data_IF_067931960241
#
_entry.id   IF_067931960241
#
_cell.length_a   1.000
_cell.length_b   1.000
_cell.length_c   1.000
_cell.angle_alpha   90.00
_cell.angle_beta   90.00
_cell.angle_gamma   90.00
#
_symmetry.space_group_name_H-M   'P 1'
#
loop_
_entity.id
_entity.type
_entity.pdbx_description
1 polymer ?
#
# COMPACT_ATOMS: atom_id res chain seq x y z
N UNK A 1 -37.12 73.16 -38.28
CA UNK A 1 -36.82 71.78 -38.59
C UNK A 1 -35.74 71.43 -38.83
N UNK A 2 -35.12 70.22 -37.63
CA UNK A 2 -33.95 69.57 -37.99
C UNK A 2 -32.91 69.84 -37.79
N UNK A 3 -32.23 69.83 -36.40
CA UNK A 3 -30.84 69.02 -35.91
C UNK A 3 -30.40 68.14 -36.78
N UNK A 4 -29.04 67.91 -36.68
CA UNK A 4 -27.87 67.39 -35.46
C UNK A 4 -26.40 68.20 -35.97
N UNK A 5 -25.25 68.45 -35.37
CA UNK A 5 -24.26 67.76 -34.36
C UNK A 5 -23.17 66.79 -34.96
N UNK A 6 -22.01 67.65 -34.63
CA UNK A 6 -21.06 66.93 -34.93
C UNK A 6 -20.40 64.96 -34.46
N UNK A 7 -20.16 64.48 -34.62
CA UNK A 7 -19.93 63.00 -34.33
C UNK A 7 -18.13 62.94 -34.61
N UNK A 8 -17.45 63.45 -33.25
CA UNK A 8 -16.31 62.93 -33.15
C UNK A 8 -16.10 61.60 -32.38
N UNK A 9 -15.28 60.98 -33.38
CA UNK A 9 -15.08 59.00 -32.75
C UNK A 9 -14.13 59.67 -31.41
N UNK A 10 -14.61 58.77 -30.30
CA UNK A 10 -13.65 58.36 -29.20
C UNK A 10 -14.30 56.72 -28.90
N UNK A 11 -13.48 55.43 -29.47
CA UNK A 11 -13.45 54.62 -28.95
C UNK A 11 -12.60 54.06 -27.97
N UNK A 12 -13.55 53.81 -26.69
CA UNK A 12 -13.04 53.48 -25.75
C UNK A 12 -12.77 52.19 -25.77
N UNK A 13 -11.48 51.68 -25.36
CA UNK A 13 -11.13 50.72 -25.31
C UNK A 13 -11.47 49.68 -24.14
N UNK A 14 -12.32 49.36 -23.83
CA UNK A 14 -12.70 48.66 -22.33
C UNK A 14 -11.61 47.14 -22.49
N UNK A 15 -10.35 47.41 -22.00
CA UNK A 15 -10.31 46.41 -21.56
C UNK A 15 -9.93 45.29 -20.52
N UNK A 16 -11.05 44.14 -20.82
CA UNK A 16 -11.81 43.43 -19.79
C UNK A 16 -10.47 42.91 -19.07
N UNK A 17 -10.11 43.00 -17.56
CA UNK A 17 -9.27 42.23 -17.39
C UNK A 17 -9.68 41.38 -16.61
N UNK A 18 -9.54 39.86 -17.44
CA UNK A 18 -10.00 38.74 -16.54
C UNK A 18 -9.39 38.50 -15.62
N UNK A 19 -9.60 38.28 -14.55
CA UNK A 19 -8.67 37.67 -13.57
C UNK A 19 -8.35 36.48 -13.63
N UNK A 20 -7.42 35.32 -14.51
CA UNK A 20 -7.52 34.69 -14.48
C UNK A 20 -6.83 33.92 -13.07
N UNK A 21 -8.47 33.62 -12.26
CA UNK A 21 -7.56 32.39 -10.83
C UNK A 21 -7.18 31.54 -11.21
N UNK A 22 -5.54 31.59 -11.02
CA UNK A 22 -5.06 30.38 -11.11
C UNK A 22 -5.79 29.23 -10.89
N UNK A 23 -6.47 28.18 -11.51
CA UNK A 23 -6.60 26.98 -10.81
C UNK A 23 -6.13 26.36 -10.10
N UNK A 24 -6.59 26.38 -8.59
CA UNK A 24 -6.16 25.52 -7.74
C UNK A 24 -5.62 24.27 -7.99
N UNK A 25 -4.18 24.06 -8.76
CA UNK A 25 -3.94 22.36 -8.89
C UNK A 25 -4.50 21.42 -7.80
N UNK A 26 -5.29 20.97 -8.49
CA UNK A 26 -5.97 19.66 -6.86
C UNK A 26 -4.68 19.36 -6.12
N UNK A 27 -5.19 19.32 -5.11
CA UNK A 27 -4.13 19.20 -4.04
C UNK A 27 -4.25 17.85 -3.61
N UNK A 28 -3.04 16.74 -4.37
CA UNK A 28 -3.19 14.82 -4.00
C UNK A 28 -3.01 15.11 -2.44
N UNK A 29 -4.05 14.71 -2.15
CA UNK A 29 -4.41 14.10 -0.65
C UNK A 29 -3.77 13.35 -0.32
N UNK A 30 -3.49 12.15 -1.09
CA UNK A 30 -2.88 10.82 -1.07
C UNK A 30 -1.02 11.32 -0.70
N UNK A 31 -0.32 12.12 -1.44
CA UNK A 31 1.09 12.43 -0.77
C UNK A 31 0.85 13.24 0.17
N UNK A 32 -0.52 13.73 1.17
CA UNK A 32 -0.42 14.02 2.09
C UNK A 32 -0.48 13.02 3.55
N UNK A 33 -0.76 11.40 3.13
CA UNK A 33 -1.21 10.52 4.22
C UNK A 33 0.11 9.78 3.69
N UNK A 34 0.74 9.83 5.19
CA UNK A 34 1.71 8.32 6.01
C UNK A 34 0.85 7.08 5.66
N UNK A 35 1.43 6.05 5.46
CA UNK A 35 1.35 4.31 5.36
C UNK A 35 1.96 3.83 6.48
N UNK A 36 1.90 3.51 7.32
CA UNK A 36 2.42 2.94 8.34
C UNK A 36 2.22 1.17 8.37
N UNK A 37 3.17 -0.07 8.08
CA UNK A 37 3.09 -0.81 8.85
C UNK A 37 3.39 -1.32 10.22
N UNK A 38 2.67 -2.15 10.93
CA UNK A 38 2.97 -2.34 12.26
C UNK A 38 4.73 -2.19 12.87
N UNK A 39 5.23 -2.85 11.45
CA UNK A 39 7.07 -2.81 11.95
C UNK A 39 7.69 -1.83 11.14
N UNK A 40 7.16 -1.15 10.23
CA UNK A 40 7.62 -0.22 9.53
C UNK A 40 7.07 1.89 9.93
N UNK A 41 7.74 2.12 11.02
CA UNK A 41 7.09 3.47 11.07
C UNK A 41 7.80 3.88 10.16
N UNK A 42 6.76 5.06 9.30
CA UNK A 42 7.50 5.45 8.34
C UNK A 42 7.74 4.97 6.78
N UNK A 43 6.90 4.29 6.46
CA UNK A 43 6.99 3.82 4.99
C UNK A 43 5.98 5.15 4.78
N UNK A 44 6.46 5.99 4.14
CA UNK A 44 5.40 7.39 3.74
C UNK A 44 4.86 6.81 2.23
N UNK A 45 4.72 6.28 1.61
CA UNK A 45 3.51 5.95 0.03
C UNK A 45 3.10 4.95 0.36
N UNK A 46 1.89 4.91 -0.64
CA UNK A 46 0.94 4.16 -0.47
C UNK A 46 1.42 2.90 -1.80
N UNK A 47 2.34 2.63 -1.84
CA UNK A 47 3.30 2.18 -2.68
C UNK A 47 3.60 0.44 -2.09
N UNK A 48 3.24 0.57 -0.70
CA UNK A 48 3.12 -0.49 0.45
C UNK A 48 1.90 -1.60 0.14
N UNK A 49 1.17 -1.12 -0.77
CA UNK A 49 -0.20 -1.90 -1.09
C UNK A 49 0.40 -2.38 -2.62
N UNK A 50 1.40 -2.46 -3.36
CA UNK A 50 1.60 -3.22 -4.14
C UNK A 50 1.64 -4.58 -3.99
N UNK A 51 2.30 -4.83 -2.56
CA UNK A 51 2.66 -6.34 -1.80
C UNK A 51 1.91 -6.39 -0.92
N UNK A 52 1.06 -7.70 -0.40
CA UNK A 52 0.04 -8.33 0.10
C UNK A 52 0.38 -9.47 0.72
N UNK A 53 -0.23 -9.50 1.82
CA UNK A 53 -0.68 -11.23 2.70
C UNK A 53 -1.77 -11.13 3.38
N UNK A 54 -2.88 -12.20 3.71
CA UNK A 54 -3.82 -11.91 4.47
C UNK A 54 -3.01 -11.80 6.16
N UNK A 55 -4.00 -11.03 6.23
CA UNK A 55 -3.88 -10.06 7.68
C UNK A 55 -2.99 -9.24 7.93
N UNK A 56 -2.04 -8.79 6.57
CA UNK A 56 -1.53 -7.58 6.26
C UNK A 56 -2.43 -6.26 6.74
N UNK A 57 -1.96 -5.46 7.55
CA UNK A 57 -1.91 -3.95 8.27
C UNK A 57 -1.62 -2.60 7.63
N UNK A 58 -2.00 -1.86 7.27
CA UNK A 58 -1.32 -0.58 6.98
C UNK A 58 -2.39 0.41 7.60
N UNK A 59 -1.91 0.94 8.86
CA UNK A 59 -2.33 2.53 9.17
C UNK A 59 -2.03 3.97 8.48
N UNK A 60 -3.09 4.21 8.13
CA UNK A 60 -2.85 5.56 7.72
C UNK A 60 -3.00 6.76 8.49
N UNK A 61 -2.05 7.73 8.85
CA UNK A 61 -2.16 8.65 9.28
C UNK A 61 -1.71 9.86 7.92
N UNK A 62 -2.42 11.65 8.48
CA UNK A 62 -2.17 12.86 8.34
C UNK A 62 -1.32 13.79 9.20
N UNK A 63 -0.29 14.78 9.13
CA UNK A 63 -0.01 15.99 10.00
C UNK A 63 -0.52 17.19 9.26
N UNK A 64 -0.76 17.20 8.04
CA UNK A 64 -0.80 18.08 7.56
C UNK A 64 -2.23 19.13 7.22
N UNK A 65 -1.96 20.16 8.04
CA UNK A 65 -3.19 20.90 8.29
C UNK A 65 -4.49 20.98 7.46
N UNK A 66 -4.65 21.09 6.13
CA UNK A 66 -5.01 21.53 5.07
C UNK A 66 -6.05 19.68 5.00
N UNK A 67 -5.07 18.57 6.05
CA UNK A 67 -5.99 16.91 5.73
C UNK A 67 -6.30 16.63 7.00
N UNK A 68 -7.70 16.33 7.65
CA UNK A 68 -7.66 15.76 8.92
C UNK A 68 -8.77 14.11 8.34
N UNK A 69 -8.28 13.27 8.91
CA UNK A 69 -8.77 11.87 8.45
C UNK A 69 -9.99 11.27 9.12
N UNK A 70 -10.38 12.18 10.03
CA UNK A 70 -11.67 12.31 10.76
C UNK A 70 -12.95 12.47 9.78
N UNK A 71 -12.36 13.82 8.69
CA UNK A 71 -13.46 14.49 8.02
C UNK A 71 -13.46 13.71 6.57
N UNK A 72 -12.52 12.61 6.95
CA UNK A 72 -12.61 12.08 4.92
C UNK A 72 -13.17 10.57 5.13
N UNK A 73 -13.94 10.06 4.11
CA UNK A 73 -14.56 9.14 3.77
C UNK A 73 -13.38 7.74 3.05
N UNK A 74 -12.77 6.72 3.51
CA UNK A 74 -12.33 5.92 2.37
C UNK A 74 -12.89 4.68 1.89
N UNK A 75 -13.09 4.73 0.55
CA UNK A 75 -13.47 3.20 0.18
C UNK A 75 -12.79 2.31 -0.81
N UNK A 76 -12.96 1.18 -0.83
CA UNK A 76 -12.17 0.44 -1.94
C UNK A 76 -13.13 -0.30 -2.86
N UNK A 77 -12.73 -0.33 -3.99
CA UNK A 77 -13.47 -1.13 -4.90
C UNK A 77 -13.80 -3.05 -5.20
N UNK A 78 -12.75 -3.21 -4.36
CA UNK A 78 -12.96 -4.99 -4.32
C UNK A 78 -12.88 -4.98 -2.41
N UNK A 79 -13.61 -6.37 -2.29
CA UNK A 79 -13.65 -7.21 -0.94
C UNK A 79 -12.23 -8.04 0.00
N UNK A 80 -11.31 -7.70 -0.83
CA UNK A 80 -10.51 -8.27 -0.18
C UNK A 80 -9.44 -7.65 0.70
N UNK A 81 -9.21 -5.98 0.87
CA UNK A 81 -9.37 -5.31 1.30
C UNK A 81 -10.31 -4.71 2.57
N UNK A 82 -10.14 -4.83 3.54
CA UNK A 82 -11.24 -3.84 4.65
C UNK A 82 -10.71 -2.30 4.93
N UNK A 83 -11.31 -1.84 5.34
CA UNK A 83 -11.03 -0.23 6.23
C UNK A 83 -11.73 -0.04 7.21
N UNK A 84 -10.84 -0.35 8.38
CA UNK A 84 -11.25 -0.45 9.51
C UNK A 84 -10.88 1.02 10.10
N UNK A 85 -11.84 2.21 11.09
CA UNK A 85 -11.89 3.27 11.66
C UNK A 85 -10.90 2.83 12.77
N UNK A 86 -10.34 3.90 13.07
CA UNK A 86 -9.13 4.20 14.37
C UNK A 86 -9.97 5.24 14.85
N UNK A 87 -9.75 4.52 16.43
CA UNK A 87 -9.61 6.09 17.21
C UNK A 87 -8.19 7.28 17.25
N UNK A 88 -8.44 8.02 17.00
CA UNK A 88 -7.43 8.96 17.62
C UNK A 88 -6.88 9.71 15.69
N UNK A 89 -8.15 9.85 15.01
CA UNK A 89 -7.83 10.37 13.48
C UNK A 89 -7.05 9.24 12.26
N UNK A 90 -6.86 7.88 12.77
CA UNK A 90 -6.39 7.33 11.72
C UNK A 90 -7.28 6.02 11.22
N UNK A 91 -6.55 5.89 9.91
CA UNK A 91 -7.58 4.73 9.34
C UNK A 91 -6.81 3.42 8.76
N UNK A 92 -7.29 2.36 9.47
CA UNK A 92 -6.14 1.06 9.04
C UNK A 92 -7.25 0.53 7.76
N UNK A 93 -6.15 0.32 6.76
CA UNK A 93 -6.32 -0.62 5.85
C UNK A 93 -5.86 -1.86 6.24
N UNK A 94 -6.72 -3.37 6.27
CA UNK A 94 -6.35 -4.48 6.35
C UNK A 94 -6.60 -5.49 5.31
N UNK A 95 -5.90 -6.13 4.86
CA UNK A 95 -5.74 -6.97 3.61
C UNK A 95 -6.37 -8.63 4.50
N UNK A 96 -7.48 -8.81 3.72
CA UNK A 96 -8.73 -9.83 4.30
C UNK A 96 -8.39 -10.98 4.18
N UNK A 97 -8.07 -11.39 2.58
CA UNK A 97 -7.76 -12.72 1.84
C UNK A 97 -6.86 -12.38 0.96
N UNK A 98 -6.22 -13.04 -0.01
CA UNK A 98 -5.81 -13.07 -1.51
C UNK A 98 -7.03 -12.45 -2.47
N UNK A 99 -6.06 -11.34 -3.41
CA UNK A 99 -7.05 -11.16 -4.46
C UNK A 99 -7.44 -11.83 -5.69
N UNK A 100 -8.19 -12.48 -6.79
CA UNK A 100 -8.55 -13.15 -7.66
C UNK A 100 -7.39 -12.23 -8.70
N UNK A 101 -7.14 -13.05 -9.36
CA UNK A 101 -6.48 -12.76 -10.72
C UNK A 101 -6.52 -11.49 -11.05
N UNK A 102 -8.05 -11.01 -11.60
CA UNK A 102 -8.71 -9.69 -11.82
C UNK A 102 -9.17 -8.58 -10.64
N UNK A 103 -9.07 -9.52 -9.56
CA UNK A 103 -8.99 -7.95 -8.05
C UNK A 103 -7.88 -7.77 -7.86
N UNK A 104 -6.52 -7.71 -8.61
CA UNK A 104 -5.27 -7.37 -8.19
C UNK A 104 -5.24 -5.54 -8.50
N UNK A 105 -6.02 -5.05 -9.37
CA UNK A 105 -6.01 -3.78 -9.74
C UNK A 105 -7.14 -3.85 -9.01
N UNK A 106 -6.54 -2.07 -8.08
CA UNK A 106 -7.70 -1.66 -7.13
C UNK A 106 -7.60 -0.48 -7.39
N UNK A 107 -8.81 0.35 -6.79
CA UNK A 107 -8.96 1.65 -6.81
C UNK A 107 -9.32 1.93 -5.03
N UNK A 108 -8.19 2.62 -4.24
CA UNK A 108 -8.33 3.26 -3.23
C UNK A 108 -9.41 4.83 -3.41
N UNK A 109 -10.05 4.68 -3.05
CA UNK A 109 -11.05 6.39 -3.21
C UNK A 109 -11.25 7.32 -1.83
N UNK A 110 -10.44 8.07 -1.70
CA UNK A 110 -10.45 9.10 -0.01
C UNK A 110 -11.75 10.21 -0.79
N UNK A 111 -13.39 10.44 -0.40
CA UNK A 111 -14.19 11.47 -0.18
C UNK A 111 -14.07 12.34 1.24
N UNK A 112 -13.53 13.64 0.75
CA UNK A 112 -13.76 14.90 1.80
C UNK A 112 -15.18 15.16 2.10
N UNK A 113 -15.93 14.98 3.06
CA UNK A 113 -16.87 15.23 3.81
C UNK A 113 -17.35 16.41 3.47
N UNK A 114 -16.58 17.47 3.81
CA UNK A 114 -16.36 19.31 4.45
C UNK A 114 -16.48 19.70 2.42
N UNK A 115 -15.24 19.09 2.24
CA UNK A 115 -15.66 20.34 0.38
C UNK A 115 -16.30 18.98 -0.55
N UNK A 116 -16.92 18.08 -0.15
CA UNK A 116 -17.44 16.86 -1.52
C UNK A 116 -16.35 16.84 -2.54
N UNK A 117 -15.36 16.68 -2.51
CA UNK A 117 -14.18 16.56 -3.34
C UNK A 117 -13.85 15.27 -3.20
N UNK A 118 -13.57 14.31 -4.14
CA UNK A 118 -13.10 12.88 -3.99
C UNK A 118 -11.76 12.85 -4.31
N UNK A 119 -10.77 11.94 -4.24
CA UNK A 119 -9.79 11.49 -5.30
C UNK A 119 -9.49 9.97 -5.07
N UNK A 120 -8.85 9.29 -6.64
CA UNK A 120 -8.67 7.88 -6.55
C UNK A 120 -7.18 8.01 -6.27
N UNK A 121 -6.80 6.69 -5.74
CA UNK A 121 -5.43 5.78 -5.96
C UNK A 121 -5.59 4.80 -6.33
N UNK A 122 -5.25 4.32 -7.64
CA UNK A 122 -4.82 3.17 -8.49
C UNK A 122 -3.79 2.61 -8.32
N UNK A 123 -3.72 1.29 -7.84
CA UNK A 123 -2.72 0.56 -7.60
C UNK A 123 -2.95 -0.90 -8.11
N UNK A 124 -1.70 -1.70 -8.32
CA UNK A 124 -1.75 -3.20 -8.56
C UNK A 124 -1.28 -4.35 -7.77
N UNK A 125 -1.86 -4.85 -6.97
CA UNK A 125 -1.03 -6.00 -6.16
C UNK A 125 0.15 -6.85 -7.14
N UNK A 126 1.50 -6.26 -7.12
CA UNK A 126 2.41 -7.63 -7.84
C UNK A 126 2.44 -8.77 -6.96
N UNK A 127 2.70 -8.45 -6.01
CA UNK A 127 3.23 -9.45 -5.15
C UNK A 127 2.31 -10.08 -4.07
N UNK A 128 1.42 -11.18 -4.00
CA UNK A 128 0.90 -11.82 -2.90
C UNK A 128 1.64 -12.59 -2.15
N UNK A 129 2.27 -12.35 -0.61
CA UNK A 129 2.70 -13.77 -0.13
C UNK A 129 1.46 -14.72 0.69
N UNK A 130 2.38 -16.00 0.67
CA UNK A 130 0.82 -17.11 1.08
C UNK A 130 2.23 -17.96 1.46
N UNK A 131 1.81 -18.66 2.63
CA UNK A 131 2.36 -19.96 3.35
C UNK A 131 1.93 -19.95 4.79
N UNK A 132 2.62 -21.80 5.49
CA UNK A 132 1.57 -22.06 6.30
C UNK A 132 2.45 -22.10 7.72
N UNK A 133 3.08 -21.22 7.94
CA UNK A 133 4.26 -21.13 8.67
C UNK A 133 5.45 -22.48 9.21
N UNK A 134 5.73 -22.90 8.00
CA UNK A 134 6.91 -23.78 8.22
C UNK A 134 8.09 -23.27 7.88
N UNK A 135 9.04 -24.26 8.57
CA UNK A 135 10.64 -24.15 8.82
C UNK A 135 10.91 -25.47 8.22
N UNK A 136 11.66 -24.80 6.80
CA UNK A 136 12.03 -26.55 5.94
C UNK A 136 13.34 -26.93 6.61
N UNK A 137 13.69 -28.19 6.27
CA UNK A 137 15.05 -28.21 6.76
C UNK A 137 16.25 -28.02 5.54
N UNK A 138 15.72 -28.06 4.51
CA UNK A 138 16.30 -27.98 2.88
C UNK A 138 15.86 -27.03 1.92
N UNK A 139 16.29 -26.71 1.15
CA UNK A 139 15.93 -25.87 -0.39
C UNK A 139 14.74 -26.77 -0.80
N UNK A 140 15.25 -28.09 -1.00
CA UNK A 140 13.66 -28.64 -1.77
C UNK A 140 12.65 -28.98 -1.90
N UNK A 141 12.21 -28.97 0.09
CA UNK A 141 11.31 -29.13 0.44
C UNK A 141 10.48 -27.65 0.81
N UNK A 142 11.79 -26.66 0.42
CA UNK A 142 11.17 -25.35 1.25
C UNK A 142 10.43 -25.25 -1.04
N UNK A 143 10.97 -25.48 -1.69
CA UNK A 143 10.57 -25.06 -3.19
C UNK A 143 9.35 -25.74 -2.89
N UNK A 144 9.15 -27.28 -2.60
CA UNK A 144 8.50 -28.22 -3.11
C UNK A 144 7.01 -27.46 -1.93
N UNK A 145 6.93 -27.04 -1.30
CA UNK A 145 6.11 -26.18 -0.29
C UNK A 145 5.28 -25.18 -1.31
N UNK A 146 6.04 -24.45 -1.38
CA UNK A 146 5.36 -22.94 -2.21
C UNK A 146 4.88 -23.42 -3.29
N UNK A 147 5.58 -24.90 -3.96
CA UNK A 147 4.68 -25.22 -5.33
C UNK A 147 3.42 -25.52 -4.84
N UNK A 148 3.21 -26.59 -3.98
CA UNK A 148 2.07 -27.12 -3.11
C UNK A 148 0.68 -25.95 -3.19
N UNK A 149 1.72 -24.59 -2.32
CA UNK A 149 0.91 -23.55 -2.23
C UNK A 149 0.64 -22.07 -3.15
N UNK A 150 0.48 -22.85 -4.59
CA UNK A 150 -0.14 -22.20 -5.52
C UNK A 150 1.46 -21.26 -6.32
N UNK A 151 2.43 -21.33 -5.83
CA UNK A 151 3.67 -20.17 -5.98
C UNK A 151 4.74 -20.67 -6.20
N UNK A 152 5.63 -19.99 -5.92
CA UNK A 152 7.47 -19.78 -5.59
C UNK A 152 7.99 -19.84 -4.50
N UNK A 153 9.36 -19.93 -4.37
CA UNK A 153 10.03 -19.21 -3.60
C UNK A 153 10.41 -17.91 -4.04
N UNK A 154 10.46 -16.66 -3.38
CA UNK A 154 10.83 -15.39 -3.79
C UNK A 154 12.55 -15.24 -4.23
N UNK A 155 12.39 -14.28 -5.02
CA UNK A 155 14.08 -14.43 -5.47
C UNK A 155 14.39 -13.29 -4.37
N UNK A 156 15.87 -13.40 -4.53
CA UNK A 156 16.40 -12.74 -3.33
C UNK A 156 15.73 -10.44 -3.16
N UNK A 157 15.78 -10.38 -4.97
CA UNK A 157 15.18 -8.99 -4.89
C UNK A 157 14.02 -8.64 -4.38
N UNK A 158 13.00 -9.75 -4.53
CA UNK A 158 11.63 -9.99 -4.43
C UNK A 158 11.53 -9.71 -2.80
N UNK A 159 12.05 -10.65 -1.78
CA UNK A 159 12.56 -10.78 -0.77
C UNK A 159 12.71 -9.52 0.18
N UNK A 160 14.01 -8.59 -0.38
CA UNK A 160 14.45 -7.31 -0.20
C UNK A 160 13.20 -6.13 -0.18
N UNK A 161 12.11 -6.08 -1.52
CA UNK A 161 11.16 -5.05 -1.42
C UNK A 161 10.40 -5.35 -0.50
N UNK A 162 9.72 -7.25 -0.49
CA UNK A 162 8.87 -7.29 1.27
C UNK A 162 9.42 -6.60 2.23
N UNK A 163 10.57 -6.97 2.40
CA UNK A 163 11.33 -6.68 3.45
C UNK A 163 11.38 -5.22 3.85
N UNK A 164 11.57 -4.19 3.33
CA UNK A 164 11.91 -3.11 3.32
C UNK A 164 10.52 -2.41 3.36
N UNK A 165 9.20 -2.98 2.97
CA UNK A 165 7.70 -3.07 2.84
C UNK A 165 7.10 -3.15 4.21
N UNK A 166 7.16 -3.97 4.57
CA UNK A 166 6.33 -4.66 5.39
C UNK A 166 7.68 -4.94 6.71
N UNK A 167 8.50 -4.89 6.87
CA UNK A 167 9.57 -5.40 7.54
C UNK A 167 10.74 -4.87 8.38
N UNK A 168 11.07 -3.36 7.82
CA UNK A 168 11.89 -2.29 7.49
C UNK A 168 12.73 -2.13 8.75
N UNK A 169 11.48 -1.97 10.18
CA UNK A 169 12.23 -1.89 11.39
C UNK A 169 11.92 -3.09 12.69
N UNK A 170 11.27 -3.89 11.77
CA UNK A 170 10.87 -4.75 12.81
C UNK A 170 11.42 -5.80 13.99
N UNK A 171 11.20 -6.06 15.07
CA UNK A 171 11.95 -6.21 16.42
C UNK A 171 11.12 -7.41 16.85
N UNK A 172 11.31 -8.48 17.33
CA UNK A 172 10.44 -9.56 17.77
C UNK A 172 9.48 -10.47 17.27
N UNK A 173 8.74 -11.33 17.55
CA UNK A 173 7.94 -12.19 17.02
C UNK A 173 7.20 -11.33 15.84
N UNK A 174 7.19 -12.07 14.78
CA UNK A 174 6.00 -11.33 13.35
C UNK A 174 5.00 -11.91 13.84
N UNK A 175 4.05 -13.10 14.46
CA UNK A 175 2.94 -13.13 14.34
C UNK A 175 2.06 -11.99 15.54
N UNK A 176 3.06 -11.52 16.55
CA UNK A 176 2.69 -10.49 17.29
C UNK A 176 2.15 -9.11 15.96
N UNK A 177 3.14 -8.78 15.79
CA UNK A 177 2.79 -8.10 14.78
C UNK A 177 2.11 -8.02 13.63
N UNK A 178 1.66 -9.45 13.05
CA UNK A 178 0.67 -9.72 12.33
C UNK A 178 -0.16 -10.89 12.78
N UNK A 179 -1.28 -10.59 13.83
CA UNK A 179 -1.42 -11.90 14.46
C UNK A 179 -2.43 -12.63 13.05
N UNK A 180 -3.11 -11.78 12.57
CA UNK A 180 -3.55 -12.68 11.65
C UNK A 180 -3.31 -13.50 10.27
N UNK A 181 -1.77 -13.19 10.18
CA UNK A 181 -0.81 -13.90 8.80
C UNK A 181 -0.98 -15.21 9.51
N UNK A 182 -1.20 -16.19 8.78
CA UNK A 182 -1.32 -17.52 8.81
C UNK A 182 0.32 -17.66 8.40
N UNK A 183 1.07 -17.09 7.51
CA UNK A 183 2.61 -17.39 6.73
C UNK A 183 3.33 -17.57 7.43
N UNK A 184 3.54 -16.42 8.86
CA UNK A 184 4.44 -16.67 9.51
C UNK A 184 4.95 -18.48 10.80
N UNK A 185 5.78 -18.92 11.03
CA UNK A 185 6.01 -19.89 11.90
C UNK A 185 5.43 -19.18 13.37
N UNK A 186 4.95 -19.73 14.21
CA UNK A 186 4.80 -19.22 15.59
C UNK A 186 5.73 -18.71 16.56
N UNK A 187 6.92 -19.03 16.18
CA UNK A 187 8.25 -18.65 16.83
C UNK A 187 8.87 -17.68 15.78
N UNK A 188 8.47 -17.54 14.40
CA UNK A 188 9.02 -16.64 13.61
C UNK A 188 9.33 -15.35 13.95
N UNK A 189 10.73 -14.90 13.85
CA UNK A 189 11.12 -13.41 14.72
C UNK A 189 11.12 -12.69 13.49
N UNK A 190 11.44 -11.15 13.34
CA UNK A 190 11.81 -10.35 12.48
C UNK A 190 13.39 -10.38 11.97
N UNK A 191 14.03 -10.71 12.83
CA UNK A 191 15.75 -11.31 12.44
C UNK A 191 15.63 -13.15 12.02
N UNK A 192 14.98 -13.39 11.34
CA UNK A 192 14.62 -14.89 11.02
C UNK A 192 15.29 -14.66 9.72
N UNK A 193 16.35 -16.27 9.51
CA UNK A 193 16.19 -16.09 7.86
C UNK A 193 15.12 -16.77 7.20
N UNK A 194 14.74 -16.38 5.79
CA UNK A 194 14.00 -17.20 4.75
C UNK A 194 14.77 -17.69 3.57
N UNK A 195 14.42 -19.19 3.24
CA UNK A 195 14.69 -19.06 2.25
C UNK A 195 13.82 -18.54 0.41
N UNK A 196 15.00 -18.58 -0.17
CA UNK A 196 14.67 -17.96 -1.17
C UNK A 196 15.36 -18.94 -2.83
N UNK A 197 14.47 -18.35 -3.83
CA UNK A 197 14.47 -19.16 -4.99
C UNK A 197 16.25 -19.43 -5.60
N UNK A 198 16.68 -18.53 -5.14
CA UNK A 198 19.02 -19.12 -5.66
C UNK A 198 19.25 -19.66 -4.54
N UNK A 199 18.35 -20.86 -3.93
CA UNK A 199 18.62 -21.91 -3.08
C UNK A 199 19.54 -20.92 -1.74
N UNK A 200 19.59 -20.22 -1.11
CA UNK A 200 20.03 -19.41 -0.03
C UNK A 200 18.97 -19.11 1.26
N UNK A 201 19.20 -18.47 2.33
CA UNK A 201 19.12 -18.64 3.56
C UNK A 201 19.12 -16.78 3.35
N UNK A 202 18.26 -15.79 3.33
CA UNK A 202 18.48 -14.85 3.66
C UNK A 202 17.38 -14.02 4.73
N UNK A 203 18.13 -12.92 5.74
CA UNK A 203 17.41 -12.27 6.98
C UNK A 203 16.58 -11.22 6.46
N UNK A 204 15.60 -10.95 7.17
CA UNK A 204 14.67 -9.91 6.98
C UNK A 204 15.66 -8.50 6.80
N UNK A 205 15.58 -7.52 6.07
CA UNK A 205 15.70 -6.32 6.30
C UNK A 205 15.54 -4.99 7.92
N UNK A 206 16.19 -5.94 8.63
CA UNK A 206 15.44 -5.44 10.10
C UNK A 206 16.31 -4.91 10.86
N UNK A 207 17.65 -4.64 10.67
CA UNK A 207 19.19 -4.89 11.10
C UNK A 207 19.41 -5.77 12.54
N UNK A 208 18.43 -6.53 12.41
CA UNK A 208 18.96 -7.77 13.95
C UNK A 208 18.71 -8.97 12.95
N UNK A 209 19.42 -10.15 13.74
CA UNK A 209 19.66 -11.48 13.32
C UNK A 209 19.25 -12.28 14.40
N UNK A 210 18.35 -13.05 14.40
CA UNK A 210 18.04 -14.05 15.49
C UNK A 210 19.11 -15.07 15.05
N UNK A 211 19.33 -15.46 16.78
CA UNK A 211 20.00 -16.97 17.41
C UNK A 211 19.05 -18.39 16.79
N UNK A 212 17.69 -18.00 16.61
CA UNK A 212 17.00 -18.97 16.30
C UNK A 212 17.58 -20.21 14.96
N UNK A 213 18.03 -21.39 15.37
CA UNK A 213 17.95 -22.32 14.24
C UNK A 213 16.55 -22.59 13.35
N UNK A 214 16.69 -22.46 12.11
CA UNK A 214 15.85 -23.03 11.38
C UNK A 214 15.36 -21.73 10.06
N UNK A 215 14.96 -21.97 9.01
CA UNK A 215 15.32 -21.31 7.77
C UNK A 215 13.64 -21.12 7.45
N UNK A 216 12.74 -19.96 7.64
CA UNK A 216 10.98 -19.97 7.12
C UNK A 216 11.27 -20.17 5.73
N UNK A 217 9.78 -20.80 5.78
CA UNK A 217 9.24 -20.67 4.01
C UNK A 217 8.04 -19.39 4.02
N UNK A 218 8.36 -18.40 3.05
CA UNK A 218 7.54 -17.78 2.88
C UNK A 218 7.57 -18.03 1.04
N UNK A 219 6.22 -18.13 0.52
CA UNK A 219 6.12 -18.57 -1.38
C UNK A 219 5.46 -16.75 -1.67
N UNK A 220 5.59 -16.48 -2.96
CA UNK A 220 5.10 -15.61 -3.67
C UNK A 220 4.43 -16.70 -4.42
N UNK A 221 2.79 -16.12 -4.24
CA UNK A 221 1.51 -17.00 -5.32
C UNK A 221 2.02 -16.81 -6.42
N UNK A 222 1.90 -17.44 -7.40
CA UNK A 222 1.53 -17.21 -8.88
C UNK A 222 0.50 -17.07 -9.52
N UNK A 223 -0.16 -16.07 -10.02
CA UNK A 223 -1.66 -15.73 -10.57
C UNK A 223 -1.25 -16.60 -11.49
N UNK A 224 -2.51 -16.94 -12.32
CA UNK A 224 -2.21 -17.47 -13.29
C UNK A 224 -2.41 -16.32 -14.53
N UNK A 225 -1.72 -16.26 -15.58
CA UNK A 225 -1.96 -14.87 -16.56
C UNK A 225 -3.25 -15.28 -17.23
N UNK A 226 -3.91 -14.71 -16.37
CA UNK A 226 -5.15 -13.90 -17.46
C UNK A 226 -4.85 -13.67 -18.81
N UNK A 227 -4.50 -14.36 -19.71
CA UNK A 227 -4.37 -13.53 -21.03
C UNK A 227 -5.64 -12.84 -21.18
N UNK A 228 -5.55 -11.52 -21.20
CA UNK A 228 -6.20 -10.70 -21.83
C UNK A 228 -6.86 -10.71 -23.07
#
# INVERSE_FOLDING_TARGET
MKTLFRASALISLIVSFVGYAAAETPTDYFQRISFHAPSTPGFRTASILSVGFTGATVTMSSNHEALNLNDVAFSFNHRWLAIDAHHEGRVTLRMIRQPLAHERAGTLTLHNRKTGNSQRYDFTVATWLVGDGAVDDNFVQARERCARQGGRLLTTRELRDVSRKWFGFSKGNLRTMYPQATLFHAQARAGGSFWVHEAKALYLHTGVKSPERGINTICRYEYENSAI
#
